data_IF_962102275875
#
_entry.id   IF_962102275875
#
_cell.length_a   1.000
_cell.length_b   1.000
_cell.length_c   1.000
_cell.angle_alpha   90.00
_cell.angle_beta   90.00
_cell.angle_gamma   90.00
#
_symmetry.space_group_name_H-M   'P 1'
#
loop_
_entity.id
_entity.type
_entity.pdbx_description
1 polymer ?
#
# COMPACT_ATOMS: atom_id res chain seq x y z
N UNK A 1 -17.75 -0.63 11.49
CA UNK A 1 -16.30 -1.44 10.88
C UNK A 1 -15.33 -0.45 11.29
N UNK A 2 -14.67 -1.10 12.23
CA UNK A 2 -13.27 -0.09 12.56
C UNK A 2 -12.26 0.07 11.09
N UNK A 3 -11.16 1.34 11.71
CA UNK A 3 -10.31 1.51 10.56
C UNK A 3 -9.33 0.24 11.11
N UNK A 4 -8.68 -0.14 9.60
CA UNK A 4 -7.89 -1.76 9.78
C UNK A 4 -6.46 -0.78 10.29
N UNK A 5 -5.55 -2.01 10.95
CA UNK A 5 -4.20 -1.45 11.62
C UNK A 5 -3.36 -1.92 11.05
N UNK A 6 -2.35 -1.04 10.16
CA UNK A 6 -0.85 -1.64 9.42
C UNK A 6 -0.37 -2.55 10.69
N UNK A 7 0.18 -3.44 10.16
CA UNK A 7 0.66 -4.61 11.70
C UNK A 7 2.32 -4.32 11.05
N UNK A 8 2.63 -4.63 9.61
CA UNK A 8 4.26 -4.56 8.28
C UNK A 8 3.71 -4.17 7.67
N UNK A 9 4.45 -3.12 7.25
CA UNK A 9 4.45 -2.25 6.03
C UNK A 9 5.54 -3.33 5.27
N UNK A 10 4.89 -2.71 3.95
CA UNK A 10 5.66 -3.97 2.81
C UNK A 10 7.07 -3.80 3.37
N UNK A 11 8.08 -5.18 2.66
CA UNK A 11 9.52 -5.07 2.44
C UNK A 11 10.15 -4.47 1.42
N UNK A 12 9.36 -4.73 0.29
CA UNK A 12 9.44 -4.06 -1.38
C UNK A 12 8.90 -2.94 -1.19
N UNK A 13 9.48 -2.22 -2.77
CA UNK A 13 8.36 -1.21 -3.51
C UNK A 13 7.29 -2.36 -4.35
N UNK A 14 6.74 -1.80 -4.85
CA UNK A 14 6.00 -2.78 -6.34
C UNK A 14 6.54 -2.45 -7.46
N UNK A 15 6.87 -1.16 -7.14
CA UNK A 15 8.37 -0.77 -8.63
C UNK A 15 9.47 -0.78 -8.05
N UNK A 16 10.48 -1.33 -8.86
CA UNK A 16 12.11 -0.83 -8.70
C UNK A 16 12.06 0.70 -9.03
N UNK A 17 13.25 1.44 -7.98
CA UNK A 17 13.61 2.49 -9.38
C UNK A 17 14.25 2.51 -10.22
N UNK A 18 15.19 1.33 -10.53
CA UNK A 18 15.54 0.69 -11.87
C UNK A 18 14.61 0.64 -12.87
N UNK A 19 13.86 0.43 -12.19
CA UNK A 19 12.37 0.16 -13.96
C UNK A 19 11.49 1.59 -13.85
N UNK A 20 11.67 2.44 -12.88
CA UNK A 20 11.36 3.94 -12.95
C UNK A 20 12.72 4.44 -14.09
N UNK A 21 13.80 4.97 -13.49
CA UNK A 21 14.79 5.09 -14.43
C UNK A 21 15.11 4.80 -15.55
N UNK A 22 14.73 3.88 -16.12
CA UNK A 22 14.60 3.21 -17.24
C UNK A 22 13.50 3.76 -18.40
N UNK A 23 12.11 4.14 -17.35
CA UNK A 23 11.30 4.63 -18.15
C UNK A 23 11.13 6.17 -18.47
N UNK A 24 11.72 6.73 -17.69
CA UNK A 24 11.97 8.24 -17.68
C UNK A 24 13.23 8.46 -18.23
N UNK A 25 14.33 7.53 -18.29
CA UNK A 25 15.15 8.13 -19.14
C UNK A 25 16.36 9.00 -18.44
N UNK A 26 15.93 8.17 -17.16
CA UNK A 26 17.03 8.66 -16.18
C UNK A 26 18.20 8.02 -15.55
N UNK A 27 19.68 8.50 -16.13
CA UNK A 27 21.16 7.48 -15.78
C UNK A 27 21.51 7.98 -14.72
N UNK A 28 21.15 8.91 -13.43
CA UNK A 28 21.89 9.53 -12.49
C UNK A 28 21.39 8.82 -11.97
N UNK A 29 22.80 8.16 -10.87
CA UNK A 29 22.57 7.47 -9.38
C UNK A 29 22.39 8.49 -8.47
N UNK A 30 22.68 9.64 -8.42
CA UNK A 30 22.16 10.87 -7.18
C UNK A 30 21.04 11.02 -7.27
N UNK A 31 20.01 10.58 -8.07
CA UNK A 31 18.64 10.31 -8.16
C UNK A 31 17.80 9.66 -7.28
N UNK A 32 19.00 8.37 -7.05
CA UNK A 32 17.89 7.12 -7.03
C UNK A 32 16.78 7.17 -5.40
N UNK A 33 17.57 7.79 -4.49
CA UNK A 33 16.90 8.33 -2.99
C UNK A 33 15.79 9.36 -3.07
N UNK A 34 15.84 10.34 -4.41
CA UNK A 34 14.81 10.94 -4.97
C UNK A 34 13.76 10.16 -5.55
N UNK A 35 13.65 9.42 -6.56
CA UNK A 35 13.00 8.36 -7.13
C UNK A 35 12.23 7.68 -6.28
N UNK A 36 13.30 7.14 -5.52
CA UNK A 36 12.42 6.23 -4.11
C UNK A 36 11.45 6.87 -3.29
N UNK A 37 11.48 7.90 -2.70
CA UNK A 37 10.66 8.70 -2.11
C UNK A 37 9.73 8.53 -3.13
N UNK A 38 9.44 9.74 -4.36
CA UNK A 38 8.88 9.56 -5.13
C UNK A 38 7.96 8.20 -5.39
N UNK A 39 7.96 7.47 -5.39
CA UNK A 39 7.34 6.20 -5.62
C UNK A 39 6.60 6.15 -4.46
N UNK A 40 7.68 5.82 -3.33
CA UNK A 40 7.04 5.35 -2.18
C UNK A 40 5.46 6.92 -1.82
N UNK A 41 5.52 7.94 -2.17
CA UNK A 41 4.87 8.72 -1.99
C UNK A 41 3.45 8.58 -2.99
N UNK A 42 3.88 8.37 -4.27
CA UNK A 42 2.78 7.96 -5.18
C UNK A 42 1.96 6.51 -5.05
N UNK A 43 2.90 5.58 -4.06
CA UNK A 43 1.91 4.47 -3.36
C UNK A 43 1.07 5.01 -2.24
N UNK A 44 1.54 5.72 -1.66
CA UNK A 44 0.64 6.53 -0.35
C UNK A 44 -0.13 7.11 -0.64
N UNK A 45 0.04 7.46 -2.00
CA UNK A 45 -1.40 7.94 -2.90
C UNK A 45 -2.55 7.20 -3.68
N UNK A 46 -2.08 5.96 -3.70
CA UNK A 46 -2.84 4.51 -4.22
C UNK A 46 -3.10 4.02 -3.46
N UNK A 47 -2.66 3.76 -2.10
CA UNK A 47 -2.51 2.85 -1.45
C UNK A 47 -3.28 3.31 -0.48
N UNK A 48 -4.20 2.00 0.74
CA UNK A 48 -4.69 2.11 2.21
C UNK A 48 -5.44 2.87 2.24
N UNK A 49 -5.86 2.78 3.25
CA UNK A 49 -7.42 2.98 3.80
C UNK A 49 -8.32 4.57 3.56
N UNK A 50 -7.49 5.22 3.71
CA UNK A 50 -7.55 6.60 2.84
C UNK A 50 -7.12 7.01 1.10
N UNK A 51 -6.45 6.06 0.49
CA UNK A 51 -6.00 6.17 -0.51
C UNK A 51 -7.09 6.01 -1.72
N UNK A 52 -6.87 5.94 -2.69
CA UNK A 52 -7.84 6.54 -4.09
C UNK A 52 -7.97 4.78 -4.06
N UNK A 53 -7.67 4.13 -4.16
CA UNK A 53 -7.81 2.84 -4.30
C UNK A 53 -8.53 1.63 -2.71
N UNK A 54 -8.00 1.69 -2.42
CA UNK A 54 -8.49 1.19 -1.14
C UNK A 54 -7.44 -0.51 -1.22
N UNK A 55 -7.12 -0.43 -1.78
CA UNK A 55 -5.98 -1.38 -2.10
C UNK A 55 -4.63 -1.64 -1.36
N UNK A 56 -4.00 -2.31 -1.17
CA UNK A 56 -2.69 -3.00 -1.19
C UNK A 56 -1.99 -3.17 -1.95
N UNK A 57 -0.92 -2.65 -2.20
CA UNK A 57 0.09 -2.94 -3.67
C UNK A 57 1.42 -4.19 -3.48
N UNK A 58 1.77 -3.91 -2.42
CA UNK A 58 3.02 -4.50 -2.26
C UNK A 58 2.42 -5.47 -0.81
N UNK A 59 2.88 -6.51 -1.00
CA UNK A 59 2.95 -7.81 0.66
C UNK A 59 2.92 -6.88 1.72
N UNK A 60 1.53 -7.02 2.16
CA UNK A 60 1.87 -6.37 4.05
C UNK A 60 0.94 -6.73 4.78
N UNK A 61 1.13 -6.49 5.75
CA UNK A 61 0.41 -7.61 6.68
C UNK A 61 -0.65 -6.61 7.76
N UNK A 62 -1.92 -6.47 7.78
CA UNK A 62 -2.91 -5.95 8.38
C UNK A 62 -3.62 -6.29 9.68
N UNK A 63 -4.21 -5.54 10.71
CA UNK A 63 -5.15 -6.30 11.31
C UNK A 63 -6.38 -5.31 11.39
N UNK A 64 -7.73 -6.16 11.16
CA UNK A 64 -8.91 -5.75 11.51
C UNK A 64 -9.58 -6.25 12.37
N UNK A 65 -10.37 -5.33 13.34
CA UNK A 65 -10.84 -5.16 14.47
C UNK A 65 -12.72 -5.50 14.15
N UNK A 66 -13.48 -5.88 14.67
CA UNK A 66 -14.70 -6.35 14.81
C UNK A 66 -15.51 -6.46 16.23
N UNK A 67 -16.50 -5.53 16.90
CA UNK A 67 -17.01 -5.52 17.92
C UNK A 67 -17.98 -7.12 18.09
N UNK A 68 -18.59 -7.49 16.82
CA UNK A 68 -18.86 -8.88 17.74
C UNK A 68 -18.71 -10.32 16.20
N UNK A 69 -18.68 -11.73 16.26
CA UNK A 69 -18.49 -12.59 15.27
C UNK A 69 -20.26 -12.08 14.54
N UNK A 70 -19.91 -12.42 13.32
CA UNK A 70 -20.93 -12.42 12.40
C UNK A 70 -20.24 -13.78 11.15
N UNK A 71 -21.08 -13.98 10.32
CA UNK A 71 -20.61 -15.39 9.64
C UNK A 71 -20.17 -15.16 8.55
N UNK A 72 -20.36 -13.87 8.27
CA UNK A 72 -19.16 -13.21 7.16
C UNK A 72 -18.70 -11.79 7.45
N UNK A 73 -17.20 -11.79 7.97
CA UNK A 73 -16.34 -10.58 7.79
C UNK A 73 -15.86 -10.08 7.00
N UNK A 74 -16.42 -9.06 6.19
CA UNK A 74 -15.66 -8.23 5.19
C UNK A 74 -14.15 -7.95 5.68
N UNK A 75 -13.30 -8.18 4.99
CA UNK A 75 -11.81 -7.11 4.77
C UNK A 75 -11.86 -6.01 3.86
N UNK A 76 -11.90 -4.77 4.46
CA UNK A 76 -12.04 -3.57 3.54
C UNK A 76 -10.84 -3.35 2.79
N UNK A 77 -9.52 -3.92 3.50
CA UNK A 77 -8.04 -3.76 2.51
C UNK A 77 -7.83 -5.47 1.58
N UNK A 78 -8.05 -5.30 0.09
CA UNK A 78 -7.65 -6.51 -0.35
C UNK A 78 -6.50 -5.73 -1.45
N UNK A 79 -6.28 -6.86 -2.66
CA UNK A 79 -6.64 -8.06 -2.99
C UNK A 79 -6.21 -8.71 -1.32
N UNK A 80 -6.19 -9.94 -0.87
CA UNK A 80 -6.28 -10.50 0.28
C UNK A 80 -5.26 -11.75 0.06
N UNK A 81 -4.27 -12.23 0.14
CA UNK A 81 -3.49 -13.14 -0.17
C UNK A 81 -3.68 -14.77 1.11
N UNK A 82 -4.02 -14.24 2.20
CA UNK A 82 -4.19 -15.36 3.29
C UNK A 82 -4.39 -14.62 4.84
N UNK A 83 -5.01 -15.27 5.59
CA UNK A 83 -5.39 -14.81 6.85
C UNK A 83 -4.73 -15.78 7.54
N UNK A 84 -3.82 -15.27 8.52
CA UNK A 84 -2.62 -15.66 9.98
C UNK A 84 -3.38 -15.92 10.87
N UNK A 85 -4.48 -15.29 11.70
CA UNK A 85 -4.91 -15.45 12.83
C UNK A 85 -6.17 -14.91 12.73
N UNK A 86 -7.53 -15.71 13.34
CA UNK A 86 -8.35 -14.72 13.76
C UNK A 86 -8.88 -15.17 15.40
N UNK A 87 -8.45 -14.28 16.16
CA UNK A 87 -8.17 -13.86 17.41
C UNK A 87 -9.68 -13.27 18.25
N UNK A 88 -10.47 -13.86 19.27
CA UNK A 88 -10.84 -13.09 19.74
C UNK A 88 -10.97 -13.05 21.44
N UNK A 89 -11.89 -12.04 21.98
CA UNK A 89 -11.90 -11.52 23.63
C UNK A 89 -12.78 -11.63 24.47
N UNK A 90 -12.85 -12.91 25.37
CA UNK A 90 -13.84 -12.76 26.07
C UNK A 90 -14.06 -11.31 27.30
N UNK A 91 -14.84 -10.86 28.09
CA UNK A 91 -15.61 -10.36 28.88
C UNK A 91 -14.30 -10.22 30.37
N UNK A 92 -13.57 -11.16 30.60
CA UNK A 92 -12.77 -11.55 31.31
C UNK A 92 -10.59 -11.14 30.89
N UNK A 93 -11.13 -10.94 29.27
CA UNK A 93 -9.87 -10.15 28.50
C UNK A 93 -8.76 -10.96 28.26
N UNK A 94 -9.34 -11.98 28.48
CA UNK A 94 -8.82 -13.65 27.62
C UNK A 94 -8.78 -13.48 26.20
N UNK A 95 -7.62 -14.07 25.72
CA UNK A 95 -8.01 -13.63 24.50
C UNK A 95 -7.93 -15.59 23.72
N UNK A 96 -8.44 -15.76 23.18
CA UNK A 96 -8.60 -17.33 22.00
C UNK A 96 -8.43 -17.24 20.57
N UNK A 97 -8.15 -18.14 20.29
CA UNK A 97 -7.87 -18.61 18.65
C UNK A 97 -8.51 -19.06 18.08
N UNK A 98 -9.32 -18.83 16.84
CA UNK A 98 -10.12 -19.99 16.29
C UNK A 98 -9.39 -20.81 15.14
N UNK A 99 -9.75 -22.13 15.07
CA UNK A 99 -9.10 -22.95 14.71
C UNK A 99 -9.24 -22.47 13.04
N UNK A 100 -8.39 -22.25 12.53
CA UNK A 100 -8.32 -22.19 11.11
C UNK A 100 -9.22 -22.94 10.19
N UNK A 101 -9.28 -24.15 10.67
CA UNK A 101 -10.41 -25.07 9.96
C UNK A 101 -11.97 -24.70 9.94
N UNK A 102 -12.23 -23.91 11.28
CA UNK A 102 -13.34 -23.05 11.12
C UNK A 102 -14.29 -22.03 10.61
N UNK A 103 -13.36 -21.47 9.28
CA UNK A 103 -13.70 -20.27 8.47
C UNK A 103 -12.46 -20.78 7.31
N UNK A 104 -13.04 -20.03 6.22
CA UNK A 104 -12.86 -19.91 4.85
C UNK A 104 -12.41 -18.37 4.38
N UNK A 105 -11.33 -17.78 3.45
CA UNK A 105 -11.69 -16.88 3.30
C UNK A 105 -12.45 -17.30 1.63
N UNK A 106 -12.83 -15.58 1.54
CA UNK A 106 -13.94 -15.84 0.39
C UNK A 106 -13.45 -14.67 -0.68
N UNK A 107 -13.24 -14.44 -1.80
CA UNK A 107 -12.93 -13.59 -2.33
C UNK A 107 -14.08 -13.50 -3.59
N UNK A 108 -14.90 -11.82 -3.88
CA UNK A 108 -15.55 -12.14 -5.03
C UNK A 108 -15.33 -11.71 -6.03
N UNK A 109 -16.15 -11.54 -7.05
CA UNK A 109 -15.78 -11.71 -8.74
C UNK A 109 -14.97 -9.80 -8.34
N UNK A 110 -16.17 -8.92 -8.08
CA UNK A 110 -15.36 -8.00 -7.41
C UNK A 110 -13.93 -7.55 -6.45
N UNK A 111 -13.57 -8.68 -6.66
CA UNK A 111 -12.46 -8.29 -5.85
C UNK A 111 -12.45 -8.16 -3.75
N UNK A 112 -13.10 -7.62 -3.62
CA UNK A 112 -13.77 -7.83 -2.37
C UNK A 112 -13.32 -9.42 -1.54
N UNK A 113 -12.68 -9.18 -0.50
CA UNK A 113 -12.52 -10.15 0.33
C UNK A 113 -12.91 -10.52 1.88
N UNK A 114 -13.64 -11.35 1.78
CA UNK A 114 -14.03 -11.82 3.34
C UNK A 114 -14.15 -13.53 3.72
N UNK A 115 -13.78 -12.94 5.39
CA UNK A 115 -13.72 -13.86 6.13
C UNK A 115 -15.26 -14.75 6.24
N UNK A 116 -15.91 -16.04 5.97
CA UNK A 116 -16.93 -16.69 6.11
C UNK A 116 -16.38 -18.06 7.13
N UNK A 117 -17.24 -17.64 8.04
CA UNK A 117 -17.04 -19.09 9.24
C UNK A 117 -18.14 -20.42 9.00
N UNK A 118 -18.05 -21.31 9.40
CA UNK A 118 -18.45 -22.38 8.75
C UNK A 118 -20.08 -22.72 9.37
N UNK A 119 -20.54 -23.20 9.14
CA UNK A 119 -22.10 -22.98 9.25
C UNK A 119 -22.64 -23.72 11.16
N UNK A 120 -21.12 -24.90 11.17
CA UNK A 120 -21.05 -25.85 12.24
C UNK A 120 -20.45 -25.05 13.03
N UNK A 121 -19.72 -24.00 13.06
CA UNK A 121 -19.21 -23.35 13.99
C UNK A 121 -19.84 -22.56 14.95
N UNK A 122 -19.94 -22.89 16.78
CA UNK A 122 -20.67 -21.97 17.47
C UNK A 122 -19.81 -20.70 17.98
N UNK A 123 -20.66 -19.50 17.79
CA UNK A 123 -19.66 -18.67 18.49
C UNK A 123 -20.07 -17.95 20.21
N UNK A 124 -18.83 -18.17 20.01
CA UNK A 124 -18.12 -17.61 21.64
C UNK A 124 -20.04 -16.28 22.11
N UNK A 125 -20.45 -16.64 23.40
CA UNK A 125 -21.59 -15.95 23.76
C UNK A 125 -21.00 -14.80 25.07
N UNK A 126 -19.85 -15.09 25.28
CA UNK A 126 -18.54 -14.30 26.12
C UNK A 126 -18.26 -13.42 25.81
N UNK A 127 -18.77 -12.08 24.86
CA UNK A 127 -17.87 -11.68 23.72
C UNK A 127 -17.29 -10.30 24.94
N UNK A 128 -16.40 -9.87 24.88
CA UNK A 128 -15.78 -8.40 24.88
C UNK A 128 -16.73 -7.43 24.46
N UNK A 129 -17.21 -5.96 24.70
CA UNK A 129 -18.15 -5.17 24.44
C UNK A 129 -17.24 -4.31 23.53
N UNK A 130 -15.76 -4.46 23.40
CA UNK A 130 -15.48 -3.30 22.03
C UNK A 130 -14.38 -4.35 21.19
N UNK A 131 -13.85 -4.51 20.20
CA UNK A 131 -12.87 -5.15 20.02
C UNK A 131 -12.78 -6.99 19.86
N UNK A 132 -13.98 -7.18 20.14
CA UNK A 132 -14.13 -8.64 20.88
C UNK A 132 -13.48 -9.52 19.51
N UNK A 133 -13.04 -9.26 18.35
CA UNK A 133 -12.94 -10.45 17.06
C UNK A 133 -11.33 -9.36 16.73
N UNK A 134 -10.39 -10.04 16.71
CA UNK A 134 -9.08 -9.12 15.65
C UNK A 134 -8.74 -10.70 14.87
N UNK A 135 -8.51 -10.10 13.36
CA UNK A 135 -8.24 -10.74 12.57
C UNK A 135 -7.01 -9.98 11.99
N UNK A 136 -6.10 -10.95 11.73
CA UNK A 136 -4.86 -10.96 10.89
C UNK A 136 -4.64 -11.53 9.71
N UNK A 137 -4.00 -10.73 8.80
CA UNK A 137 -4.36 -11.09 7.56
C UNK A 137 -3.20 -10.31 6.81
N UNK A 138 -2.53 -11.25 5.55
CA UNK A 138 -1.24 -10.44 4.35
C UNK A 138 -2.46 -9.87 3.19
N UNK A 139 -2.18 -9.27 2.98
CA UNK A 139 -2.89 -7.86 1.67
C UNK A 139 -1.53 -7.32 0.77
N UNK A 140 -2.10 -7.20 -0.64
CA UNK A 140 -1.25 -7.06 -1.61
C UNK A 140 -0.87 -7.90 -2.70
N UNK A 141 -0.33 -7.85 -3.59
CA UNK A 141 -0.01 -8.77 -4.63
C UNK A 141 1.53 -9.94 -4.01
N UNK A 142 1.17 -10.91 -4.17
CA UNK A 142 2.61 -11.76 -4.14
C UNK A 142 3.48 -11.25 -4.15
N UNK A 143 4.84 -11.40 -3.33
CA UNK A 143 6.32 -11.26 -4.09
C UNK A 143 6.56 -12.28 -4.50
N UNK A 144 7.20 -12.28 -5.96
CA UNK A 144 7.99 -13.04 -7.34
C UNK A 144 9.04 -13.77 -6.37
N UNK A 145 9.83 -14.53 -6.10
CA UNK A 145 10.51 -15.04 -5.62
C UNK A 145 11.48 -14.67 -6.96
N UNK A 146 12.97 -14.36 -6.46
CA UNK A 146 14.36 -14.20 -7.10
C UNK A 146 14.62 -15.96 -7.43
N UNK A 147 14.96 -15.52 -8.80
CA UNK A 147 14.62 -17.46 -9.86
C UNK A 147 16.59 -17.56 -9.33
N UNK A 148 16.97 -19.08 -8.65
CA UNK A 148 17.99 -19.72 -8.08
C UNK A 148 19.09 -19.05 -8.66
N UNK A 149 19.21 -18.14 -10.16
CA UNK A 149 20.57 -18.00 -10.70
C UNK A 149 20.76 -16.37 -10.78
N UNK A 150 19.24 -15.93 -10.12
CA UNK A 150 20.15 -14.20 -9.73
C UNK A 150 21.29 -13.76 -9.54
N UNK A 151 21.47 -12.80 -10.41
CA UNK A 151 22.71 -11.78 -9.62
C UNK A 151 22.62 -11.49 -8.37
N UNK A 152 23.52 -11.07 -8.03
CA UNK A 152 24.18 -10.67 -6.51
C UNK A 152 23.57 -9.12 -6.83
N UNK A 153 22.58 -8.82 -6.02
CA UNK A 153 22.03 -7.08 -5.70
C UNK A 153 20.32 -7.43 -6.48
N UNK A 154 19.69 -8.93 -7.02
CA UNK A 154 18.63 -8.70 -7.31
C UNK A 154 17.44 -8.42 -6.20
N UNK A 155 16.14 -7.63 -6.36
CA UNK A 155 15.12 -7.25 -5.23
C UNK A 155 14.17 -7.89 -5.99
N UNK A 156 13.45 -8.40 -4.95
CA UNK A 156 12.41 -9.11 -5.49
C UNK A 156 11.42 -8.08 -6.13
N UNK A 157 10.45 -8.98 -7.15
CA UNK A 157 9.90 -7.93 -7.90
C UNK A 157 8.05 -8.56 -7.20
N UNK A 158 7.10 -7.59 -7.15
CA UNK A 158 5.80 -7.25 -6.83
C UNK A 158 5.18 -7.79 -7.69
N UNK A 159 4.01 -8.80 -7.89
CA UNK A 159 3.30 -8.86 -9.18
C UNK A 159 1.99 -7.68 -9.24
N UNK A 160 2.30 -7.27 -9.15
CA UNK A 160 1.30 -5.95 -9.06
C UNK A 160 0.90 -5.76 -10.54
N UNK A 161 -0.46 -5.71 -11.19
CA UNK A 161 -0.82 -5.33 -12.14
C UNK A 161 0.33 -4.07 -12.90
N UNK A 162 0.58 -4.50 -14.18
CA UNK A 162 1.51 -3.58 -15.09
C UNK A 162 0.52 -2.48 -15.13
N UNK A 163 -0.71 -2.13 -15.71
CA UNK A 163 -1.46 -0.87 -15.63
C UNK A 163 -1.21 0.18 -14.02
N UNK A 164 -1.41 -0.60 -12.85
CA UNK A 164 -0.67 0.11 -11.72
C UNK A 164 0.66 0.52 -12.02
N UNK A 165 1.45 -0.34 -11.88
CA UNK A 165 2.52 -0.29 -12.15
C UNK A 165 3.14 1.06 -13.02
N UNK A 166 2.41 1.71 -14.39
CA UNK A 166 2.33 2.41 -15.06
C UNK A 166 1.95 3.43 -14.68
N UNK A 167 0.50 3.72 -13.96
CA UNK A 167 0.35 4.45 -13.46
C UNK A 167 1.20 5.33 -12.13
N UNK A 168 1.96 4.30 -10.99
CA UNK A 168 2.77 4.56 -10.71
C UNK A 168 4.02 5.84 -11.23
N UNK A 169 4.45 4.93 -12.53
CA UNK A 169 5.62 5.82 -13.36
C UNK A 169 4.85 7.21 -13.50
N UNK A 170 3.81 7.34 -14.33
CA UNK A 170 3.05 8.48 -14.69
C UNK A 170 2.76 9.90 -13.52
N UNK A 171 2.64 8.84 -12.25
CA UNK A 171 2.77 9.76 -11.32
C UNK A 171 4.09 10.31 -10.85
N UNK A 172 5.19 9.82 -10.15
CA UNK A 172 6.42 9.87 -10.75
C UNK A 172 7.22 10.97 -11.79
N UNK A 173 6.62 10.79 -12.80
CA UNK A 173 6.66 11.65 -13.73
C UNK A 173 6.00 12.83 -13.63
N UNK A 174 4.94 13.32 -13.35
CA UNK A 174 4.40 14.52 -12.68
C UNK A 174 4.74 15.03 -11.34
N UNK A 175 5.43 13.95 -10.93
CA UNK A 175 6.07 14.70 -9.71
C UNK A 175 7.31 15.63 -9.72
N UNK A 176 8.29 14.83 -11.11
CA UNK A 176 9.05 15.64 -10.95
C UNK A 176 9.01 16.92 -11.90
N UNK A 177 8.60 16.30 -12.84
CA UNK A 177 7.76 17.61 -14.21
C UNK A 177 7.57 18.93 -13.23
N UNK A 178 6.46 18.75 -11.99
CA UNK A 178 6.19 19.96 -11.29
C UNK A 178 7.27 20.47 -10.59
N UNK A 179 8.16 19.79 -10.17
CA UNK A 179 9.75 20.69 -9.56
C UNK A 179 10.01 21.24 -10.39
N UNK A 180 10.66 20.56 -11.43
CA UNK A 180 11.10 21.18 -12.79
C UNK A 180 10.32 22.56 -12.68
N UNK A 181 8.64 22.51 -13.41
CA UNK A 181 8.31 24.09 -13.65
C UNK A 181 8.14 24.89 -12.13
N UNK A 182 8.17 24.17 -10.85
CA UNK A 182 8.09 25.34 -10.30
C UNK A 182 9.59 26.13 -10.02
N UNK A 183 10.58 25.04 -9.63
CA UNK A 183 11.97 25.54 -10.09
C UNK A 183 12.08 26.53 -11.34
N UNK A 184 11.32 26.11 -12.67
CA UNK A 184 11.86 27.48 -13.73
C UNK A 184 10.81 28.62 -13.33
N UNK A 185 9.80 28.70 -12.45
CA UNK A 185 9.04 29.52 -12.42
C UNK A 185 9.47 31.14 -10.85
N UNK A 186 10.67 30.20 -10.06
CA UNK A 186 11.42 30.53 -9.65
C UNK A 186 13.00 31.83 -9.97
N UNK A 187 13.32 30.73 -11.08
CA UNK A 187 14.41 31.06 -11.99
C UNK A 187 13.76 32.47 -12.61
N UNK A 188 12.97 32.33 -13.41
CA UNK A 188 12.36 33.56 -14.10
C UNK A 188 12.03 34.92 -13.11
N UNK A 189 11.67 34.41 -12.56
CA UNK A 189 11.34 35.77 -11.05
C UNK A 189 12.94 36.41 -10.68
N UNK A 190 13.39 35.35 -10.55
CA UNK A 190 15.31 35.58 -9.99
C UNK A 190 15.86 36.90 -11.26
N UNK A 191 15.43 35.97 -12.63
CA UNK A 191 16.23 36.33 -13.58
C UNK A 191 15.13 38.10 -14.07
N UNK A 192 14.28 37.74 -13.68
CA UNK A 192 13.57 39.41 -13.88
C UNK A 192 14.27 40.43 -12.80
N UNK A 193 13.68 40.35 -11.71
CA UNK A 193 14.45 41.00 -10.47
C UNK A 193 15.87 41.24 -11.10
N UNK A 194 17.03 40.54 -11.40
CA UNK A 194 18.15 40.65 -11.86
C UNK A 194 18.15 41.70 -13.10
N UNK A 195 17.35 41.32 -14.02
CA UNK A 195 17.21 42.38 -15.05
C UNK A 195 16.38 43.84 -14.82
N UNK A 196 15.78 43.86 -13.92
CA UNK A 196 14.71 45.12 -13.30
C UNK A 196 15.42 46.13 -13.18
N UNK A 197 16.91 45.94 -12.23
CA UNK A 197 18.05 46.77 -12.00
C UNK A 197 18.29 47.40 -12.84
N UNK A 198 18.60 46.64 -14.18
CA UNK A 198 19.40 47.69 -15.05
C UNK A 198 18.58 47.78 -16.48
N UNK A 199 17.00 47.93 -16.45
CA UNK A 199 16.07 48.30 -17.04
C UNK A 199 16.39 49.52 -17.22
N UNK A 200 16.89 50.28 -18.63
CA UNK A 200 16.43 52.10 -18.64
C UNK A 200 14.62 52.29 -19.00
N UNK A 201 14.14 52.93 -18.41
CA UNK A 201 13.24 53.65 -18.14
C UNK A 201 13.41 54.33 -19.98
N UNK A 202 12.62 53.98 -20.65
CA UNK A 202 12.54 54.59 -21.80
C UNK A 202 10.95 56.03 -21.18
N UNK A 203 11.52 57.18 -21.19
CA UNK A 203 10.77 58.38 -21.31
C UNK A 203 9.22 58.37 -22.15
#
# INVERSE_FOLDING_TARGET
MRRPALVTPPSILPISVAAVKLALRIDDPDLDTEIESQIRSAVDHYEGWTGILGIALAEQSWSQSFDRFFRELALPIGPVIGVDSVTWRNVAGQVATVPPASYALRTDAGGASSIRFDAGYGFPVDLYEREAVLIQYRAGWPNRPLPADAVEGAVPESDVPDDIKTAIKLRVQTMIDEAARVNAVHLGRIESALIGKYRRWSI
#
